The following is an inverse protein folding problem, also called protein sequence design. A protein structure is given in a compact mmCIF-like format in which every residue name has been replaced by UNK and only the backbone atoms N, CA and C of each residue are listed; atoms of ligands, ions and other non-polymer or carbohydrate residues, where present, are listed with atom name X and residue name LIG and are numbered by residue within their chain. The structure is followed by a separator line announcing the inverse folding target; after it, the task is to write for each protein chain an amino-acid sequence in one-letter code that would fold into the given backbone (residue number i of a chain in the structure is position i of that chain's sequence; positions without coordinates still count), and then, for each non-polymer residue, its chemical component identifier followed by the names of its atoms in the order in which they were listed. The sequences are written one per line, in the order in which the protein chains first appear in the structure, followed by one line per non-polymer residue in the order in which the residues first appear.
data_IF_864017525461
#
_entry.id   IF_864017525461
#
_cell.length_a   1.000
_cell.length_b   1.000
_cell.length_c   1.000
_cell.angle_alpha   90.00
_cell.angle_beta   90.00
_cell.angle_gamma   90.00
#
_symmetry.space_group_name_H-M   'P 1'
#
loop_
_entity.id
_entity.type
_entity.pdbx_description
1 polymer ?
#
# COMPACT_ATOMS: atom_id res chain seq x y z
N UNK A 1 -10.71 3.92 6.75
CA UNK A 1 -9.01 4.26 6.98
C UNK A 1 -9.13 5.04 6.20
N UNK A 2 -8.68 6.62 6.65
CA UNK A 2 -8.47 8.10 5.45
C UNK A 2 -7.01 7.63 5.38
N UNK A 3 -6.46 7.29 4.40
CA UNK A 3 -5.09 7.48 4.09
C UNK A 3 -4.67 8.32 3.63
N UNK A 4 -3.28 8.95 3.71
CA UNK A 4 -3.45 10.55 2.83
C UNK A 4 -2.90 9.81 1.45
N UNK A 5 -3.51 10.49 0.33
CA UNK A 5 -3.21 10.37 -1.03
C UNK A 5 -1.92 11.22 -1.23
N UNK A 6 -1.66 11.52 -2.25
CA UNK A 6 -0.43 12.38 -3.19
C UNK A 6 -1.40 13.47 -2.80
N UNK A 7 -2.04 13.74 -3.46
CA UNK A 7 -2.83 14.81 -3.88
C UNK A 7 -3.14 15.78 -2.46
N UNK A 8 -3.28 14.66 -1.68
CA UNK A 8 -3.79 15.77 0.01
C UNK A 8 -2.41 15.51 0.18
N UNK A 9 -1.14 14.82 0.32
CA UNK A 9 0.16 15.51 1.05
C UNK A 9 0.46 17.07 -0.05
N UNK A 10 0.03 16.83 -1.32
CA UNK A 10 0.46 18.21 -1.75
C UNK A 10 -0.18 19.35 -1.81
N UNK A 11 -1.36 18.84 -0.90
CA UNK A 11 -1.91 19.99 -0.84
C UNK A 11 -1.70 20.60 1.15
N UNK A 12 -1.06 19.86 1.86
CA UNK A 12 -0.85 19.99 2.27
C UNK A 12 0.68 21.18 2.99
N UNK A 13 1.40 20.31 2.08
CA UNK A 13 2.81 20.46 1.58
C UNK A 13 2.60 22.29 0.50
N UNK A 14 1.81 22.37 -0.05
CA UNK A 14 1.69 23.70 -0.45
C UNK A 14 1.02 24.88 0.27
N UNK A 15 0.52 24.50 1.08
CA UNK A 15 -0.08 25.69 2.31
C UNK A 15 1.00 26.26 3.14
N UNK A 16 0.42 27.81 3.14
CA UNK A 16 1.65 28.75 3.96
C UNK A 16 0.27 30.22 4.59
N UNK A 17 0.78 29.87 6.10
CA UNK A 17 -0.62 30.30 6.11
C UNK A 17 0.31 30.78 7.85
N UNK A 18 -0.12 32.20 8.72
CA UNK A 18 0.27 31.95 10.11
C UNK A 18 -0.97 30.87 10.93
N UNK A 19 -0.81 29.99 11.95
CA UNK A 19 -1.09 29.07 12.76
C UNK A 19 -1.46 28.25 12.05
N UNK A 20 -0.67 27.84 11.40
CA UNK A 20 -0.67 26.05 10.80
C UNK A 20 -0.42 24.76 12.09
N UNK A 21 -1.20 24.24 12.36
CA UNK A 21 -1.13 23.33 13.13
C UNK A 21 -1.18 22.20 13.23
N UNK A 22 0.02 21.52 13.51
CA UNK A 22 0.02 19.99 13.14
C UNK A 22 0.08 19.00 14.54
N UNK A 23 -0.96 17.93 14.49
CA UNK A 23 -1.21 17.36 15.55
C UNK A 23 -1.02 15.48 15.30
N UNK A 24 -0.12 15.28 16.08
CA UNK A 24 0.13 13.62 15.95
C UNK A 24 -0.38 12.76 17.31
N UNK A 25 -1.28 11.60 17.20
CA UNK A 25 -1.65 11.41 18.70
C UNK A 25 -1.58 9.39 18.20
N UNK A 26 -1.21 9.09 19.06
CA UNK A 26 -1.04 7.97 19.10
C UNK A 26 -2.63 7.36 19.27
N UNK A 27 -2.97 6.17 18.62
CA UNK A 27 -4.04 5.69 19.19
C UNK A 27 -3.74 3.89 19.00
N UNK A 28 -5.35 3.36 19.78
CA UNK A 28 -5.68 2.13 20.01
C UNK A 28 -7.06 1.57 18.76
N UNK A 29 -6.72 0.71 17.83
CA UNK A 29 -7.42 0.62 16.59
C UNK A 29 -9.04 0.27 17.06
N UNK A 30 -8.73 -0.97 18.13
CA UNK A 30 -10.14 -1.30 19.06
C UNK A 30 -11.53 -0.49 19.93
N UNK A 31 -10.91 1.09 19.74
CA UNK A 31 -11.54 2.26 20.11
C UNK A 31 -12.23 1.84 21.48
N UNK A 32 -11.93 0.87 22.29
CA UNK A 32 -11.83 0.94 23.52
C UNK A 32 -11.07 1.70 24.58
N UNK A 33 -10.10 2.84 24.13
CA UNK A 33 -9.79 3.54 25.00
C UNK A 33 -10.17 5.18 24.26
N UNK A 34 -10.96 5.30 23.22
CA UNK A 34 -11.76 6.73 23.17
C UNK A 34 -12.09 7.58 23.61
N UNK A 35 -12.16 7.58 25.33
CA UNK A 35 -12.24 8.66 26.29
C UNK A 35 -10.56 9.28 26.27
N UNK A 36 -9.94 8.17 26.80
CA UNK A 36 -8.76 8.19 26.81
C UNK A 36 -8.04 9.05 25.58
N UNK A 37 -7.91 8.82 24.62
CA UNK A 37 -7.64 9.61 23.37
C UNK A 37 -8.07 10.85 23.22
N UNK A 38 -9.46 10.73 23.58
CA UNK A 38 -9.98 12.69 23.17
C UNK A 38 -9.75 13.41 24.03
N UNK A 39 -9.12 13.02 25.79
CA UNK A 39 -8.36 14.03 26.83
C UNK A 39 -7.06 14.01 26.46
N UNK A 40 -6.35 13.33 25.35
CA UNK A 40 -5.15 13.36 24.99
C UNK A 40 -4.97 14.06 24.26
N UNK A 41 -5.93 14.38 23.02
CA UNK A 41 -6.21 15.37 21.83
C UNK A 41 -6.70 16.70 22.47
N UNK A 42 -7.62 16.56 23.63
CA UNK A 42 -7.97 17.93 24.35
C UNK A 42 -6.69 18.62 25.16
N UNK A 43 -5.27 18.21 25.58
CA UNK A 43 -4.24 18.34 25.87
C UNK A 43 -3.26 19.37 24.64
N UNK A 44 -3.35 18.09 23.76
CA UNK A 44 -2.43 18.69 22.36
C UNK A 44 -3.09 20.00 21.45
N UNK A 45 -4.32 20.61 21.78
CA UNK A 45 -5.16 20.89 21.57
C UNK A 45 -4.68 22.39 22.40
N UNK A 46 -4.97 22.26 23.98
CA UNK A 46 -4.42 23.41 24.86
C UNK A 46 -2.44 23.49 24.37
N UNK A 47 -2.22 22.78 24.25
CA UNK A 47 -0.63 23.00 23.73
C UNK A 47 -0.32 24.20 22.60
N UNK A 48 -1.51 23.67 21.66
CA UNK A 48 -1.57 23.96 20.21
C UNK A 48 -1.62 25.82 20.04
N UNK A 49 -2.93 26.05 21.09
CA UNK A 49 -3.46 27.36 21.46
C UNK A 49 -2.82 27.78 22.33
N UNK A 50 -1.89 27.24 23.17
CA UNK A 50 -1.00 28.42 23.53
C UNK A 50 0.36 28.88 22.68
N UNK A 51 0.80 27.77 21.67
CA UNK A 51 1.92 28.09 20.42
C UNK A 51 1.62 29.38 19.85
N UNK A 52 0.04 29.07 19.15
CA UNK A 52 -0.74 30.10 18.63
C UNK A 52 -0.27 31.67 18.85
N UNK A 53 -0.78 31.76 20.30
CA UNK A 53 -0.81 32.83 20.97
C UNK A 53 0.34 33.02 21.44
N UNK A 54 1.47 32.35 21.76
CA UNK A 54 2.93 33.07 21.92
C UNK A 54 3.60 33.29 20.09
N UNK A 55 2.76 32.90 19.66
CA UNK A 55 3.59 33.46 17.93
C UNK A 55 2.52 34.72 17.61
N UNK A 56 1.79 35.14 18.08
CA UNK A 56 0.99 36.71 18.39
C UNK A 56 -0.05 36.42 17.15
N UNK A 57 -0.57 34.64 16.87
CA UNK A 57 -1.14 34.82 16.06
C UNK A 57 -3.10 35.36 16.50
N UNK A 58 -3.86 35.80 14.87
CA UNK A 58 -4.81 36.96 15.50
C UNK A 58 -5.97 36.00 16.41
N UNK A 59 -6.48 36.66 17.03
CA UNK A 59 -7.72 36.11 17.93
C UNK A 59 -8.79 35.01 17.35
N UNK A 60 -9.19 36.01 15.77
CA UNK A 60 -10.35 35.18 14.86
C UNK A 60 -9.57 33.79 14.42
N UNK A 61 -7.89 33.84 14.27
CA UNK A 61 -7.80 32.49 13.56
C UNK A 61 -7.50 31.63 14.70
N UNK A 62 -7.02 31.98 15.98
CA UNK A 62 -6.80 30.92 17.02
C UNK A 62 -8.31 30.57 17.59
N UNK A 63 -9.36 31.60 17.72
CA UNK A 63 -10.60 30.79 17.75
C UNK A 63 -11.26 29.67 16.40
N UNK A 64 -10.93 30.20 15.57
CA UNK A 64 -11.21 29.41 14.41
C UNK A 64 -10.91 27.74 14.65
N UNK A 65 -9.56 28.05 14.79
CA UNK A 65 -8.61 26.86 15.17
C UNK A 65 -8.92 25.66 15.86
N UNK A 66 -8.98 26.66 17.03
CA UNK A 66 -9.77 25.94 18.86
C UNK A 66 -11.56 25.48 18.59
N UNK A 67 -12.17 26.37 17.72
CA UNK A 67 -13.71 25.69 17.73
C UNK A 67 -13.50 24.44 16.65
N UNK A 68 -13.01 24.33 15.33
CA UNK A 68 -12.39 22.91 14.59
C UNK A 68 -11.60 22.08 15.14
N UNK A 69 -10.60 21.85 16.40
CA UNK A 69 -10.10 20.99 16.83
C UNK A 69 -11.50 20.46 18.21
N UNK A 70 -11.98 21.15 18.60
CA UNK A 70 -13.24 20.88 19.82
C UNK A 70 -14.41 20.56 19.06
N UNK A 71 -14.65 20.80 17.87
CA UNK A 71 -15.90 19.81 17.18
C UNK A 71 -15.05 18.33 16.72
N UNK A 72 -13.95 17.97 16.76
CA UNK A 72 -13.37 16.86 16.37
C UNK A 72 -13.39 16.27 18.00
N UNK A 73 -13.06 16.48 18.78
CA UNK A 73 -12.97 16.13 20.06
C UNK A 73 -14.13 15.67 20.51
N UNK A 74 -15.19 16.66 20.28
CA UNK A 74 -17.01 15.74 20.80
C UNK A 74 -17.29 15.48 19.66
N UNK A 75 -17.28 14.88 18.64
CA UNK A 75 -17.32 13.80 17.49
C UNK A 75 -17.09 12.62 17.93
N UNK A 76 -18.72 12.03 18.60
CA UNK A 76 -18.40 10.78 19.52
C UNK A 76 -18.33 9.67 18.04
N UNK A 77 -19.29 9.95 16.87
CA UNK A 77 -18.78 8.84 15.90
C UNK A 77 -17.23 8.44 15.02
N UNK A 78 -16.42 10.04 14.52
CA UNK A 78 -15.45 9.91 14.44
C UNK A 78 -14.15 8.96 15.72
N UNK A 79 -14.59 8.85 16.77
CA UNK A 79 -13.66 8.37 17.44
C UNK A 79 -14.31 6.58 17.87
N UNK A 80 -15.46 6.26 17.27
CA UNK A 80 -15.79 4.51 17.25
C UNK A 80 -14.67 3.70 16.74
N UNK A 81 -13.73 4.45 15.51
CA UNK A 81 -13.00 3.71 14.42
C UNK A 81 -11.66 4.52 14.44
N UNK A 82 -10.83 4.02 15.27
CA UNK A 82 -9.21 4.24 14.94
C UNK A 82 -8.11 3.86 14.57
N UNK A 83 -7.10 4.02 14.07
CA UNK A 83 -5.82 3.62 13.80
C UNK A 83 -4.85 3.49 14.68
N UNK A 84 -3.78 3.37 14.12
CA UNK A 84 -2.60 3.58 15.39
C UNK A 84 -1.81 4.76 15.88
N UNK A 85 -2.58 5.75 14.82
CA UNK A 85 -2.06 6.89 15.37
C UNK A 85 -3.06 8.14 14.39
N UNK A 86 -3.56 8.97 14.79
CA UNK A 86 -4.56 10.07 14.42
C UNK A 86 -3.49 11.23 14.23
N UNK A 87 -3.42 11.85 12.48
CA UNK A 87 -2.90 13.09 12.24
C UNK A 87 -4.14 13.90 12.22
N UNK A 88 -3.97 15.18 12.85
CA UNK A 88 -4.83 16.40 12.21
C UNK A 88 -4.00 17.32 11.75
N UNK A 89 -4.40 18.08 11.10
CA UNK A 89 -3.96 19.55 10.73
C UNK A 89 -4.99 20.37 10.14
N UNK A 90 -4.84 21.74 11.09
CA UNK A 90 -5.69 22.57 11.11
C UNK A 90 -5.78 24.07 10.85
N UNK A 91 -5.96 24.72 10.44
CA UNK A 91 -5.53 25.78 9.60
C UNK A 91 -7.19 26.67 10.27
N UNK A 92 -7.07 28.23 9.60
CA UNK A 92 -8.19 29.41 9.66
C UNK A 92 -9.23 28.36 8.58
N UNK A 93 -9.14 28.01 7.25
CA UNK A 93 -9.82 27.61 6.79
C UNK A 93 -10.86 26.09 7.06
N UNK A 94 -10.37 25.19 7.85
CA UNK A 94 -10.62 23.64 8.31
C UNK A 94 -9.66 23.12 8.83
N UNK A 95 -10.21 21.94 8.69
CA UNK A 95 -8.95 20.87 9.65
C UNK A 95 -9.22 19.50 8.83
N UNK A 96 -7.94 18.74 8.18
CA UNK A 96 -7.96 17.57 7.38
C UNK A 96 -7.42 16.52 9.02
N UNK A 97 -7.77 15.33 8.82
CA UNK A 97 -7.48 14.49 9.37
C UNK A 97 -7.31 13.09 8.88
N UNK A 98 -6.20 12.10 9.22
CA UNK A 98 -5.72 11.04 8.74
C UNK A 98 -5.39 10.29 9.99
N UNK A 99 -5.98 8.71 9.57
CA UNK A 99 -6.05 7.53 10.77
C UNK A 99 -4.78 6.57 10.03
N UNK A 100 -3.72 6.73 10.56
CA UNK A 100 -2.37 5.75 9.76
C UNK A 100 -2.01 4.75 10.78
N UNK A 101 -1.81 3.80 9.72
CA UNK A 101 -2.02 2.29 10.40
C UNK A 101 -0.08 2.40 11.07
N UNK A 102 0.57 3.11 10.83
CA UNK A 102 1.82 3.07 11.61
C UNK A 102 1.67 4.15 12.92
N UNK A 103 2.46 3.54 14.26
CA UNK A 103 2.62 4.16 15.29
C UNK A 103 3.51 5.63 15.32
N UNK A 104 2.99 6.19 14.87
CA UNK A 104 4.18 7.97 15.16
C UNK A 104 4.03 8.12 15.96
N UNK A 105 5.12 9.37 16.74
CA UNK A 105 5.48 9.46 18.06
C UNK A 105 4.27 10.83 18.28
N UNK A 106 3.87 10.89 19.76
CA UNK A 106 3.03 11.99 20.32
C UNK A 106 4.12 13.27 19.66
N UNK A 107 3.18 14.07 19.02
CA UNK A 107 3.89 15.68 18.59
C UNK A 107 2.49 16.81 18.69
N UNK A 108 2.94 18.11 19.08
CA UNK A 108 2.06 19.14 18.39
C UNK A 108 3.48 20.08 17.59
N UNK A 109 2.82 20.54 16.77
CA UNK A 109 3.47 21.68 16.02
C UNK A 109 2.94 22.80 15.66
N UNK A 110 3.22 24.01 15.98
CA UNK A 110 2.49 25.58 15.32
C UNK A 110 3.37 26.22 14.34
N UNK A 111 3.48 26.84 12.74
CA UNK A 111 4.29 27.30 11.85
C UNK A 111 3.60 27.70 11.19
N UNK A 112 4.14 28.60 10.52
CA UNK A 112 3.62 29.04 8.94
C UNK A 112 3.40 27.86 7.85
N UNK A 113 3.92 25.99 8.52
CA UNK A 113 3.79 25.46 6.79
C UNK A 113 3.12 24.24 8.44
N UNK A 114 2.45 22.73 7.69
CA UNK A 114 2.05 21.97 8.05
C UNK A 114 3.26 21.23 8.36
N UNK A 115 3.55 20.44 9.98
CA UNK A 115 4.99 19.44 9.84
C UNK A 115 4.51 18.42 9.37
N UNK A 116 4.81 18.15 8.24
CA UNK A 116 4.59 17.21 7.39
C UNK A 116 5.56 15.49 7.77
N UNK A 117 7.00 15.69 8.18
CA UNK A 117 7.79 14.98 8.10
C UNK A 117 7.01 13.52 8.80
N UNK A 118 6.55 13.63 9.76
CA UNK A 118 6.02 12.02 10.64
C UNK A 118 5.01 11.70 9.24
N UNK A 119 4.50 12.52 8.43
CA UNK A 119 3.16 11.62 7.56
C UNK A 119 4.40 10.89 6.63
N UNK A 120 5.44 11.46 6.10
CA UNK A 120 5.83 10.87 5.21
C UNK A 120 6.35 9.23 5.29
N UNK A 121 6.42 8.54 6.62
CA UNK A 121 6.69 7.62 6.71
C UNK A 121 5.93 6.24 6.28
N UNK A 122 4.74 7.15 6.38
CA UNK A 122 3.20 6.46 5.68
C UNK A 122 3.34 6.15 4.21
N UNK A 123 4.34 6.72 3.69
CA UNK A 123 4.13 6.78 1.93
C UNK A 123 5.55 6.02 1.76
N UNK A 124 6.70 6.68 2.41
CA UNK A 124 7.67 5.53 2.11
C UNK A 124 7.73 4.44 1.95
N UNK A 125 7.40 3.48 3.19
CA UNK A 125 7.46 1.97 2.88
C UNK A 125 6.19 1.52 3.62
N UNK A 126 4.78 1.35 2.97
CA UNK A 126 3.81 1.44 3.24
C UNK A 126 3.30 -0.22 3.66
N UNK A 127 4.64 -0.88 3.89
CA UNK A 127 4.37 -2.46 4.09
C UNK A 127 2.90 -2.68 4.09
N UNK A 128 2.40 -2.89 2.98
CA UNK A 128 1.05 -3.09 2.05
C UNK A 128 1.72 -3.82 1.08
N UNK A 129 0.94 -5.29 0.92
CA UNK A 129 1.35 -6.08 -0.20
C UNK A 129 0.36 -6.85 -0.80
N UNK A 130 -0.03 -7.38 -1.95
CA UNK A 130 -0.89 -8.63 -2.35
C UNK A 130 0.02 -9.81 -2.17
N UNK A 131 -0.62 -10.82 -1.89
CA UNK A 131 0.02 -12.28 -2.04
C UNK A 131 -1.26 -13.03 -2.72
N UNK A 132 -0.74 -13.23 -4.20
CA UNK A 132 -1.31 -14.32 -4.88
C UNK A 132 -0.87 -15.63 -4.24
N UNK A 133 -1.60 -16.60 -3.82
CA UNK A 133 -1.58 -17.46 -3.36
C UNK A 133 -2.31 -18.68 -4.61
N UNK A 134 -1.42 -19.14 -5.19
CA UNK A 134 -1.51 -19.99 -6.54
C UNK A 134 -1.45 -21.26 -6.54
N UNK A 135 -2.33 -22.56 -6.45
CA UNK A 135 -2.25 -24.03 -6.78
C UNK A 135 -2.84 -24.44 -8.08
N UNK A 136 -2.75 -25.76 -7.96
CA UNK A 136 -4.19 -26.58 -9.02
C UNK A 136 -5.28 -26.58 -9.11
N UNK A 137 -5.75 -26.90 -7.89
CA UNK A 137 -7.06 -26.99 -7.45
C UNK A 137 -7.49 -25.11 -6.60
N UNK A 138 -7.03 -24.37 -6.35
CA UNK A 138 -7.39 -22.66 -5.54
C UNK A 138 -6.34 -21.39 -5.94
N UNK A 139 -6.69 -20.40 -6.35
CA UNK A 139 -6.43 -19.29 -6.19
C UNK A 139 -7.05 -18.75 -5.14
N UNK A 140 -6.44 -17.75 -4.72
CA UNK A 140 -6.71 -16.14 -3.74
C UNK A 140 -5.76 -15.25 -3.74
N UNK A 141 -6.60 -14.10 -3.75
CA UNK A 141 -5.49 -13.19 -3.98
C UNK A 141 -5.80 -12.55 -2.26
N UNK A 142 -4.77 -12.23 -1.44
CA UNK A 142 -5.11 -11.23 -0.31
C UNK A 142 -4.07 -10.25 -0.30
N UNK A 143 -4.91 -9.11 0.73
CA UNK A 143 -4.42 -8.41 0.72
C UNK A 143 -3.61 -8.52 2.36
N UNK A 144 -2.49 -8.05 2.30
CA UNK A 144 -1.88 -7.80 3.45
C UNK A 144 -1.39 -6.18 4.13
N UNK A 145 -2.18 -5.52 4.82
CA UNK A 145 -1.58 -4.45 5.60
C UNK A 145 -0.98 -4.66 7.04
N UNK A 146 0.08 -3.45 7.66
CA UNK A 146 0.79 -3.77 8.20
C UNK A 146 0.12 -4.07 9.84
N UNK A 147 -1.14 -3.45 10.43
CA UNK A 147 -1.91 -3.81 11.57
C UNK A 147 -3.24 -4.31 11.33
N UNK A 148 -3.49 -4.53 9.80
CA UNK A 148 -5.16 -5.46 9.81
C UNK A 148 -5.01 -6.92 9.71
N UNK A 149 -5.78 -7.43 10.30
CA UNK A 149 -5.57 -8.73 9.59
C UNK A 149 -5.72 -9.12 8.01
N UNK A 150 -5.54 -10.72 7.40
CA UNK A 150 -5.50 -10.59 6.08
C UNK A 150 -6.61 -10.18 5.49
N UNK A 151 -7.12 -9.63 4.54
CA UNK A 151 -8.10 -9.89 3.73
C UNK A 151 -8.18 -10.50 2.66
N UNK A 152 -9.22 -11.19 2.12
CA UNK A 152 -9.30 -11.98 0.63
C UNK A 152 -10.01 -10.71 0.17
N UNK A 153 -9.20 -10.53 -1.23
CA UNK A 153 -9.97 -9.80 -2.38
C UNK A 153 -10.95 -10.82 -3.07
N UNK A 154 -12.54 -10.45 -2.75
CA UNK A 154 -12.79 -11.33 -4.55
C UNK A 154 -13.13 -11.02 -5.45
N UNK A 155 -12.45 -11.57 -6.35
CA UNK A 155 -12.45 -10.68 -8.05
C UNK A 155 -13.08 -11.86 -8.96
N UNK A 156 -14.22 -11.04 -9.57
CA UNK A 156 -15.08 -11.33 -10.55
C UNK A 156 -13.94 -12.02 -11.41
N UNK A 157 -14.92 -13.11 -12.05
CA UNK A 157 -14.32 -13.86 -13.12
C UNK A 157 -12.69 -14.50 -12.67
N UNK A 158 -12.15 -14.69 -11.49
CA UNK A 158 -11.27 -15.87 -11.17
C UNK A 158 -12.15 -17.11 -11.30
N UNK A 159 -11.07 -17.84 -11.87
CA UNK A 159 -11.05 -19.41 -11.84
C UNK A 159 -10.78 -20.23 -11.03
N UNK A 160 -11.86 -21.18 -11.01
CA UNK A 160 -11.85 -21.75 -9.35
C UNK A 160 -10.41 -23.31 -9.40
N UNK A 161 -9.76 -23.46 -10.47
CA UNK A 161 -8.57 -24.32 -10.27
C UNK A 161 -8.37 -24.58 -12.15
N UNK A 162 -7.59 -25.30 -12.38
CA UNK A 162 -7.23 -25.64 -13.46
C UNK A 162 -8.30 -26.15 -14.66
N UNK A 163 -8.84 -27.42 -13.65
CA UNK A 163 -9.72 -27.94 -14.23
C UNK A 163 -10.86 -27.14 -14.88
N UNK A 164 -11.31 -25.70 -14.00
CA UNK A 164 -12.08 -24.96 -15.28
C UNK A 164 -11.69 -24.11 -16.03
N UNK A 165 -10.42 -23.79 -15.55
CA UNK A 165 -9.62 -22.89 -16.55
C UNK A 165 -9.34 -23.79 -18.08
N UNK A 166 -9.39 -24.98 -18.19
CA UNK A 166 -9.43 -26.21 -19.70
C UNK A 166 -10.66 -26.13 -20.70
N UNK A 167 -11.61 -25.89 -19.56
CA UNK A 167 -13.24 -25.62 -19.57
C UNK A 167 -13.77 -24.80 -21.02
N UNK A 168 -13.41 -23.70 -21.39
CA UNK A 168 -13.54 -22.57 -22.25
C UNK A 168 -12.89 -23.13 -23.94
N UNK A 169 -13.55 -24.11 -24.37
CA UNK A 169 -13.40 -24.01 -26.05
C UNK A 169 -14.20 -23.75 -26.19
N UNK A 170 -14.45 -22.54 -27.16
CA UNK A 170 -15.11 -22.27 -28.11
C UNK A 170 -15.82 -23.44 -28.53
N UNK A 171 -17.32 -23.68 -28.08
CA UNK A 171 -18.37 -24.46 -28.81
C UNK A 171 -18.34 -24.20 -30.49
N UNK A 172 -18.05 -24.74 -31.64
CA UNK A 172 -18.83 -24.49 -32.75
C UNK A 172 -19.91 -24.94 -32.81
N UNK A 173 -20.59 -24.09 -33.32
CA UNK A 173 -21.83 -24.32 -33.22
C UNK A 173 -21.99 -25.09 -35.13
N UNK A 174 -22.14 -25.81 -34.97
CA UNK A 174 -22.52 -26.22 -36.31
C UNK A 174 -23.31 -27.59 -36.39
N UNK A 175 -24.31 -27.36 -37.05
CA UNK A 175 -25.46 -28.26 -37.21
C UNK A 175 -25.10 -29.26 -38.42
N UNK A 176 -25.55 -30.71 -37.61
CA UNK A 176 -26.19 -31.45 -38.43
C UNK A 176 -25.64 -31.58 -40.03
N UNK A 177 -24.90 -32.11 -40.88
CA UNK A 177 -25.10 -32.74 -41.97
C UNK A 177 -24.14 -34.19 -41.92
N UNK A 178 -24.62 -34.90 -42.07
CA UNK A 178 -24.12 -36.83 -42.40
C UNK A 178 -23.65 -36.55 -43.77
N UNK A 179 -22.01 -36.84 -43.52
CA UNK A 179 -21.38 -37.14 -45.20
C UNK A 179 -20.31 -38.16 -44.75
N UNK A 180 -21.07 -39.51 -45.05
CA UNK A 180 -20.37 -41.03 -45.35
C UNK A 180 -18.76 -40.76 -46.31
N UNK A 181 -17.79 -41.23 -45.63
CA UNK A 181 -16.59 -41.58 -46.27
C UNK A 181 -15.57 -42.14 -44.92
N UNK A 182 -14.85 -42.84 -45.72
CA UNK A 182 -14.15 -44.16 -45.31
C UNK A 182 -13.09 -44.07 -43.83
N UNK A 183 -12.71 -45.21 -43.47
CA UNK A 183 -11.96 -45.58 -42.35
C UNK A 183 -10.66 -45.26 -42.64
N UNK A 184 -9.89 -44.38 -41.72
CA UNK A 184 -8.53 -43.53 -41.86
C UNK A 184 -8.37 -43.26 -40.53
N UNK A 185 -7.57 -44.32 -39.93
CA UNK A 185 -6.67 -44.44 -38.66
C UNK A 185 -6.57 -43.27 -37.58
N UNK A 186 -7.58 -43.40 -36.91
CA UNK A 186 -7.06 -42.03 -36.25
C UNK A 186 -6.39 -42.78 -34.77
N UNK A 187 -5.25 -42.11 -34.71
CA UNK A 187 -4.26 -41.49 -33.63
C UNK A 187 -5.27 -40.68 -33.28
N UNK A 188 -6.06 -40.48 -32.21
CA UNK A 188 -6.47 -39.94 -31.09
C UNK A 188 -5.32 -39.68 -30.31
N UNK A 189 -4.91 -38.24 -29.98
CA UNK A 189 -3.55 -37.90 -29.05
C UNK A 189 -4.23 -38.82 -27.68
N UNK A 190 -3.28 -39.86 -26.91
CA UNK A 190 -3.66 -39.77 -25.74
C UNK A 190 -3.91 -38.64 -24.73
N UNK A 191 -5.04 -39.06 -24.26
CA UNK A 191 -4.72 -37.78 -22.85
C UNK A 191 -3.87 -37.98 -21.32
N UNK A 192 -2.86 -37.72 -21.80
CA UNK A 192 -1.83 -37.95 -20.93
C UNK A 192 -0.28 -37.69 -21.18
N UNK A 193 -0.56 -36.55 -22.20
CA UNK A 193 1.33 -36.36 -22.47
C UNK A 193 1.22 -34.95 -21.54
N UNK A 194 2.28 -35.02 -20.85
CA UNK A 194 2.81 -33.76 -19.92
C UNK A 194 3.25 -32.47 -19.96
N UNK A 195 3.19 -32.34 -21.55
CA UNK A 195 2.71 -31.28 -22.84
C UNK A 195 1.37 -30.42 -22.57
N UNK A 196 0.22 -32.06 -22.59
CA UNK A 196 -1.00 -31.09 -22.59
C UNK A 196 -1.43 -29.88 -20.72
N UNK A 197 -0.67 -30.60 -19.54
CA UNK A 197 -0.73 -30.43 -18.47
C UNK A 197 -0.14 -28.79 -18.16
N UNK A 198 0.93 -28.90 -18.98
CA UNK A 198 1.59 -27.74 -18.93
C UNK A 198 0.65 -26.77 -19.50
N UNK A 199 0.19 -27.14 -20.94
CA UNK A 199 -0.66 -25.88 -21.41
C UNK A 199 -2.09 -25.30 -20.63
N UNK A 200 -2.13 -26.44 -19.95
CA UNK A 200 -3.32 -26.09 -19.03
C UNK A 200 -3.25 -25.12 -18.25
N UNK A 201 -1.89 -25.59 -17.20
CA UNK A 201 -1.26 -24.63 -16.05
C UNK A 201 -1.19 -23.43 -16.84
N UNK A 202 -0.76 -22.76 -18.07
CA UNK A 202 -0.17 -21.89 -18.65
C UNK A 202 -1.46 -21.17 -18.87
N UNK A 203 -2.36 -21.98 -19.40
CA UNK A 203 -3.98 -21.43 -19.51
C UNK A 203 -4.48 -20.75 -18.36
N UNK A 204 -4.39 -21.47 -17.40
CA UNK A 204 -4.93 -21.22 -15.98
C UNK A 204 -4.10 -19.99 -15.76
N UNK A 205 -2.47 -19.93 -15.79
CA UNK A 205 -2.32 -18.70 -15.13
C UNK A 205 -2.54 -17.07 -15.63
N UNK A 206 -2.67 -17.71 -17.19
CA UNK A 206 -3.03 -16.66 -18.13
C UNK A 206 -4.29 -15.75 -17.97
N UNK A 207 -5.10 -16.60 -17.52
CA UNK A 207 -6.82 -15.94 -16.96
C UNK A 207 -6.85 -15.79 -15.65
N UNK A 208 -5.93 -15.89 -14.63
CA UNK A 208 -5.53 -15.64 -13.28
C UNK A 208 -4.99 -13.88 -13.49
N UNK A 209 -4.00 -13.66 -14.34
CA UNK A 209 -3.39 -12.28 -15.14
C UNK A 209 -4.04 -11.91 -15.42
N UNK A 210 -5.28 -11.96 -16.38
CA UNK A 210 -6.27 -11.33 -16.97
C UNK A 210 -7.15 -10.72 -15.67
N UNK A 211 -7.35 -11.25 -15.00
CA UNK A 211 -8.90 -11.03 -14.14
C UNK A 211 -7.92 -9.96 -13.10
N UNK A 212 -6.71 -10.36 -12.90
CA UNK A 212 -5.98 -9.24 -12.01
C UNK A 212 -5.62 -7.64 -12.10
N UNK A 213 -5.16 -7.87 -13.85
CA UNK A 213 -5.26 -6.62 -14.50
C UNK A 213 -6.03 -5.87 -14.19
N UNK A 214 -7.06 -5.32 -13.99
CA UNK A 214 -8.08 -4.23 -13.47
C UNK A 214 -7.80 -4.28 -12.31
N UNK A 215 -7.83 -4.53 -11.38
CA UNK A 215 -7.44 -4.55 -9.65
C UNK A 215 -6.35 -3.91 -9.54
N UNK A 216 -5.19 -4.68 -10.41
CA UNK A 216 -3.70 -4.21 -9.44
C UNK A 216 -3.25 -3.06 -10.75
N UNK A 217 -4.16 -2.34 -11.41
CA UNK A 217 -3.50 -1.99 -12.55
C UNK A 217 -3.58 0.03 -11.43
N UNK A 218 -2.71 0.53 -11.68
CA UNK A 218 -2.71 2.20 -11.52
C UNK A 218 -1.97 1.75 -9.50
N UNK A 219 -1.92 0.64 -8.89
CA UNK A 219 -0.97 0.32 -7.36
C UNK A 219 0.15 0.14 -7.98
N UNK A 220 1.27 0.74 -7.17
CA UNK A 220 2.81 0.58 -6.86
C UNK A 220 2.88 -0.56 -5.32
N UNK A 221 1.68 -1.26 -5.46
CA UNK A 221 1.91 -2.56 -4.28
C UNK A 221 2.50 -3.73 -4.77
N UNK A 222 3.83 -3.91 -3.73
CA UNK A 222 4.47 -5.33 -3.98
C UNK A 222 3.17 -6.24 -4.15
N UNK A 223 3.34 -7.41 -4.97
CA UNK A 223 2.87 -9.02 -5.05
C UNK A 223 3.72 -9.70 -5.01
N UNK A 224 3.39 -10.44 -3.63
CA UNK A 224 4.29 -12.14 -3.66
C UNK A 224 3.53 -13.04 -4.13
N UNK A 225 4.35 -14.23 -5.21
CA UNK A 225 3.63 -15.09 -5.22
C UNK A 225 3.57 -16.76 -3.76
N UNK A 226 2.60 -16.86 -3.60
CA UNK A 226 2.57 -18.31 -2.44
C UNK A 226 2.36 -19.32 -3.59
N UNK A 227 3.02 -20.61 -3.98
CA UNK A 227 2.80 -21.33 -4.65
C UNK A 227 3.91 -22.72 -4.85
N UNK A 228 3.10 -24.04 -5.44
CA UNK A 228 3.96 -24.88 -5.60
C UNK A 228 5.27 -24.67 -6.58
N UNK A 229 5.95 -24.68 -6.67
CA UNK A 229 7.51 -25.16 -7.53
C UNK A 229 7.04 -25.24 -9.06
N UNK A 230 6.22 -26.11 -9.73
CA UNK A 230 5.60 -26.33 -10.97
C UNK A 230 5.04 -24.60 -11.36
N UNK A 231 3.73 -24.14 -10.21
CA UNK A 231 3.10 -22.69 -10.81
C UNK A 231 3.54 -21.62 -11.08
N UNK A 232 5.03 -21.93 -9.79
CA UNK A 232 5.24 -20.24 -9.94
C UNK A 232 6.25 -19.51 -10.87
N UNK A 233 6.98 -20.24 -11.63
CA UNK A 233 8.09 -19.99 -13.05
C UNK A 233 6.65 -19.71 -13.95
N UNK A 234 6.32 -20.42 -14.24
CA UNK A 234 4.41 -21.09 -15.13
C UNK A 234 4.41 -18.83 -15.16
N UNK A 235 3.44 -18.81 -14.04
CA UNK A 235 2.77 -17.67 -13.46
C UNK A 235 3.58 -16.31 -13.77
N UNK A 236 5.22 -16.39 -13.37
CA UNK A 236 6.13 -14.99 -14.35
C UNK A 236 5.91 -15.37 -15.42
N UNK A 237 5.97 -15.82 -16.25
CA UNK A 237 6.04 -16.10 -17.69
C UNK A 237 4.90 -15.59 -18.07
N UNK A 238 4.10 -15.39 -17.64
CA UNK A 238 2.31 -14.55 -18.56
C UNK A 238 2.24 -13.49 -17.11
N UNK A 239 2.94 -12.85 -16.09
CA UNK A 239 2.51 -11.93 -15.41
C UNK A 239 2.77 -10.55 -16.51
N UNK A 240 2.19 -9.80 -16.46
CA UNK A 240 2.34 -8.20 -16.43
C UNK A 240 2.37 -7.35 -15.70
N UNK A 241 2.21 -7.70 -14.10
CA UNK A 241 1.88 -6.39 -13.48
C UNK A 241 3.77 -6.15 -13.27
N UNK A 242 4.07 -4.87 -12.99
CA UNK A 242 5.39 -4.84 -12.84
C UNK A 242 6.14 -5.26 -11.71
N UNK A 243 5.23 -4.77 -10.47
CA UNK A 243 5.70 -4.69 -9.06
C UNK A 243 5.42 -6.00 -8.38
N UNK A 244 5.90 -7.17 -9.18
CA UNK A 244 6.05 -9.10 -9.01
C UNK A 244 7.49 -8.81 -8.49
N UNK A 245 7.54 -9.23 -7.05
CA UNK A 245 8.92 -9.22 -6.23
C UNK A 245 9.41 -10.67 -6.71
N UNK A 246 10.77 -10.74 -6.34
CA UNK A 246 11.80 -12.00 -6.60
C UNK A 246 11.32 -12.78 -5.94
N UNK A 247 11.29 -12.24 -4.61
CA UNK A 247 11.15 -13.59 -3.85
C UNK A 247 9.57 -13.66 -3.49
N UNK A 248 9.63 -15.04 -3.46
CA UNK A 248 8.64 -15.97 -3.46
C UNK A 248 8.16 -16.80 -1.69
N UNK A 249 6.91 -16.82 -1.36
CA UNK A 249 6.25 -18.16 -0.39
C UNK A 249 6.36 -19.42 -1.37
N UNK A 250 7.06 -20.38 -0.95
CA UNK A 250 7.19 -21.64 -1.59
C UNK A 250 6.54 -22.45 -0.75
N UNK A 251 6.09 -23.39 -1.36
CA UNK A 251 4.66 -24.54 -0.69
C UNK A 251 3.81 -24.65 -1.28
N UNK A 252 3.13 -25.80 -0.58
CA UNK A 252 1.83 -25.73 -1.01
C UNK A 252 0.58 -24.35 -0.04
N UNK A 253 0.09 -23.53 -0.96
CA UNK A 253 -0.74 -22.52 -0.53
C UNK A 253 -2.21 -23.07 0.17
N UNK A 254 -2.37 -23.88 -0.49
CA UNK A 254 -3.79 -24.91 0.22
C UNK A 254 -3.91 -25.14 1.45
N UNK A 255 -2.87 -25.81 1.91
CA UNK A 255 -2.46 -26.36 3.62
C UNK A 255 -1.99 -25.17 4.67
N UNK A 256 -2.37 -23.75 3.82
CA UNK A 256 -1.70 -22.74 4.71
C UNK A 256 -3.41 -21.80 5.11
N UNK A 257 -3.35 -21.28 6.04
CA UNK A 257 -4.27 -20.41 6.44
C UNK A 257 -4.12 -19.16 5.60
N UNK A 258 -4.70 -18.01 5.73
CA UNK A 258 -4.35 -16.45 5.37
C UNK A 258 -3.24 -15.97 6.20
N UNK A 259 -3.63 -16.30 7.52
CA UNK A 259 -2.65 -15.45 8.36
C UNK A 259 -1.20 -16.21 8.35
N UNK A 260 -1.10 -17.76 8.18
CA UNK A 260 0.23 -18.24 7.63
C UNK A 260 1.09 -17.47 6.65
N UNK A 261 0.27 -17.07 5.71
CA UNK A 261 0.66 -16.73 4.42
C UNK A 261 1.10 -15.21 4.45
N UNK A 262 0.46 -14.50 5.05
CA UNK A 262 0.64 -13.00 5.52
C UNK A 262 1.94 -12.97 6.38
N UNK A 263 2.22 -13.96 7.40
CA UNK A 263 3.24 -13.74 8.40
C UNK A 263 4.29 -14.17 7.70
N UNK A 264 4.65 -15.50 6.74
CA UNK A 264 5.79 -15.55 5.82
C UNK A 264 5.75 -14.82 5.01
N UNK A 265 4.82 -13.12 4.22
CA UNK A 265 5.29 -12.62 3.19
C UNK A 265 6.26 -11.35 4.16
N UNK A 266 5.90 -11.30 5.62
CA UNK A 266 6.48 -10.24 6.58
C UNK A 266 8.05 -10.46 6.05
N UNK A 267 8.66 -11.37 5.97
CA UNK A 267 10.35 -11.24 6.47
C UNK A 267 10.71 -11.19 4.76
N UNK A 268 9.75 -11.62 3.88
CA UNK A 268 9.87 -11.34 2.52
C UNK A 268 9.96 -9.52 2.00
N UNK A 269 8.98 -9.03 2.84
CA UNK A 269 8.53 -7.21 2.52
C UNK A 269 10.33 -6.77 2.89
N UNK A 270 10.11 -7.37 4.40
CA UNK A 270 10.86 -6.67 5.02
C UNK A 270 12.70 -6.32 4.19
N UNK A 271 12.70 -7.93 3.15
CA UNK A 271 13.80 -7.71 2.18
C UNK A 271 13.91 -7.01 1.45
N UNK A 272 12.74 -6.91 0.78
CA UNK A 272 12.68 -5.93 -0.44
C UNK A 272 12.87 -4.52 -0.09
N UNK A 273 12.28 -4.29 1.07
CA UNK A 273 12.74 -2.82 1.15
C UNK A 273 13.91 -2.12 1.97
N UNK A 274 14.35 -3.24 2.71
CA UNK A 274 16.27 -3.19 2.79
C UNK A 274 16.59 -3.21 1.64
N UNK A 275 16.54 -4.16 0.80
CA UNK A 275 17.37 -4.34 -0.71
C UNK A 275 17.01 -2.98 -1.80
N UNK A 276 15.86 -1.60 -1.83
CA UNK A 276 15.20 -0.67 -2.24
C UNK A 276 15.92 0.09 -1.25
N UNK A 277 16.35 0.53 -0.20
CA UNK A 277 16.82 1.22 0.39
C UNK A 277 18.58 0.98 0.73
N UNK A 278 18.83 -0.32 0.25
CA UNK A 278 20.60 -0.39 0.09
C UNK A 278 21.04 0.11 -1.50
N UNK A 279 19.96 0.03 -2.29
CA UNK A 279 20.19 0.20 -3.42
C UNK A 279 19.94 2.05 -3.93
N UNK A 280 19.07 2.41 -2.94
CA UNK A 280 19.14 4.13 -2.83
C UNK A 280 20.45 4.63 -2.47
N UNK A 281 21.04 3.81 -1.32
CA UNK A 281 22.33 4.47 -0.89
C UNK A 281 23.66 4.14 -1.83
N UNK A 282 23.34 3.03 -2.15
CA UNK A 282 24.43 2.75 -3.45
C UNK A 282 24.60 3.85 -4.82
N UNK A 283 23.21 4.26 -5.45
CA UNK A 283 23.42 5.44 -6.11
C UNK A 283 23.56 6.52 -5.82
N UNK A 284 23.07 6.78 -4.30
CA UNK A 284 23.59 8.06 -3.79
C UNK A 284 24.96 8.24 -3.90
N UNK A 285 25.70 7.30 -3.32
CA UNK A 285 26.75 7.34 -3.28
C UNK A 285 28.18 8.05 -4.42
N UNK A 286 27.51 7.13 -5.72
CA UNK A 286 27.69 6.87 -7.23
C UNK A 286 27.33 8.67 -7.42
N UNK A 287 26.02 8.90 -6.94
CA UNK A 287 26.00 10.40 -7.36
C UNK A 287 26.63 11.34 -7.10
N UNK A 288 26.99 11.14 -5.22
CA UNK A 288 28.35 11.74 -4.67
C UNK A 288 29.71 12.00 -5.22
N UNK A 289 29.66 10.92 -5.73
CA UNK A 289 30.56 11.08 -6.61
C UNK A 289 30.54 11.43 -7.60
N UNK A 290 29.96 11.94 -8.71
CA UNK A 290 29.81 12.92 -9.96
C UNK A 290 29.31 13.93 -9.32
N UNK A 291 29.47 14.61 -8.09
CA UNK A 291 29.25 15.70 -7.99
C UNK A 291 27.49 15.88 -8.23
N UNK A 292 26.56 15.35 -8.12
CA UNK A 292 25.58 15.09 -8.21
C UNK A 292 24.56 14.61 -6.83
N UNK A 293 25.11 15.09 -5.70
CA UNK A 293 24.60 14.45 -4.55
C UNK A 293 24.96 15.56 -3.28
N UNK A 294 24.27 16.41 -2.55
CA UNK A 294 24.72 16.77 -1.36
C UNK A 294 23.75 16.52 -0.74
N UNK A 295 24.87 16.97 1.13
CA UNK A 295 24.15 16.36 2.24
C UNK A 295 23.56 17.84 3.34
N UNK A 296 24.52 18.76 2.90
CA UNK A 296 24.55 20.22 3.34
C UNK A 296 22.92 20.40 3.21
N UNK A 297 22.54 20.90 4.30
CA UNK A 297 20.66 21.38 4.31
C UNK A 297 20.70 22.64 3.33
N UNK A 298 21.65 23.86 3.46
CA UNK A 298 21.38 24.82 2.32
C UNK A 298 21.46 24.64 0.83
N UNK A 299 22.44 23.81 0.85
CA UNK A 299 23.00 23.06 -0.76
C UNK A 299 21.71 22.20 -1.03
N UNK A 300 20.95 21.36 -0.12
CA UNK A 300 19.80 20.69 -0.67
C UNK A 300 18.16 21.45 -0.53
N UNK A 301 18.59 22.58 0.48
CA UNK A 301 17.67 23.91 0.11
C UNK A 301 17.40 24.81 -1.43
N UNK A 302 18.82 25.00 -1.27
CA UNK A 302 19.14 25.41 -3.15
C UNK A 302 18.94 24.68 -4.06
N UNK A 303 19.12 23.87 -4.23
CA UNK A 303 18.96 22.70 -5.37
C UNK A 303 17.25 22.21 -5.42
N UNK A 304 16.56 22.15 -4.35
CA UNK A 304 14.92 22.00 -4.52
C UNK A 304 14.32 23.26 -4.89
N UNK A 305 14.78 24.54 -4.53
CA UNK A 305 14.52 25.63 -5.05
C UNK A 305 14.65 25.68 -6.90
N UNK A 306 15.44 25.30 -7.40
CA UNK A 306 15.65 25.18 -8.57
C UNK A 306 15.06 23.79 -9.28
N UNK A 307 14.18 23.13 -8.58
CA UNK A 307 13.63 21.54 -8.69
C UNK A 307 15.03 20.54 -9.48
N UNK A 308 16.04 20.94 -8.86
CA UNK A 308 17.47 19.92 -9.23
C UNK A 308 17.40 18.88 -8.28
N UNK A 309 16.39 18.63 -7.16
CA UNK A 309 16.22 17.47 -6.56
C UNK A 309 15.11 16.03 -7.25
N UNK A 310 16.06 15.08 -7.51
CA UNK A 310 15.48 13.79 -8.01
C UNK A 310 15.25 13.22 -7.06
N UNK A 311 16.24 12.74 -5.70
CA UNK A 311 15.71 11.92 -4.85
C UNK A 311 16.11 12.65 -3.49
N UNK A 312 15.47 12.39 -2.50
CA UNK A 312 15.54 13.14 -1.48
C UNK A 312 15.50 12.13 -0.14
N UNK A 313 16.72 11.95 0.48
CA UNK A 313 16.47 11.22 1.61
C UNK A 313 16.55 11.56 2.82
N UNK A 314 15.82 11.47 4.20
CA UNK A 314 15.52 11.81 5.31
C UNK A 314 16.00 10.79 6.20
N UNK A 315 16.19 11.12 7.36
CA UNK A 315 16.43 10.79 8.67
C UNK A 315 15.32 11.34 9.40
N UNK A 316 13.97 10.49 9.16
CA UNK A 316 12.77 10.80 10.18
C UNK A 316 13.39 11.06 11.65
N UNK A 317 14.02 10.37 12.30
CA UNK A 317 14.18 10.41 13.66
C UNK A 317 14.99 11.54 14.17
N UNK A 318 15.86 12.30 13.38
CA UNK A 318 16.98 13.36 13.75
C UNK A 318 16.02 14.78 13.63
N UNK A 319 15.66 14.79 15.15
CA UNK A 319 15.02 16.38 14.85
C UNK A 319 16.47 17.24 14.71
N UNK A 320 15.96 18.44 13.79
CA UNK A 320 17.08 19.52 13.23
C UNK A 320 17.05 20.43 14.04
#
# INVERSE_FOLDING_TARGET
MDIPTTAGLESLVDWRGPGSVSIYLPTEPDGQNSEAERIDLSNLTSDAIDQLEAADVSRSVVSAIDESLADLVDDGEFWRFQAQTLAVFVNENGLVSFRLPNRLPRAVEVSDRFYIKPLLRTFTFPQTAFVLAISQNAVRLLSASPDLPPTRIDIPDLPTGVSEAGGKTLTPDSGNRPRLMPRGRGHRARPGSSGDSKLRIRQYARQINQALAPLLGGHDIPLVLAGTTPMIPIYRSVNSYPHLTEDVIAGNPDTKSDAELVAELRPILDRVYADDLANLRALFDTRRAQGRAVTDLADVARAATIGAVDTLLIDIEQSI
#
